data_IF_492048477806
#
_entry.id   IF_492048477806
#
_cell.length_a   1.000
_cell.length_b   1.000
_cell.length_c   1.000
_cell.angle_alpha   90.00
_cell.angle_beta   90.00
_cell.angle_gamma   90.00
#
_symmetry.space_group_name_H-M   'P 1'
#
loop_
_entity.id
_entity.type
_entity.pdbx_description
1 polymer ?
#
# COMPACT_ATOMS: atom_id res chain seq x y z
N UNK A 1 23.86 -22.34 -26.14
CA UNK A 1 22.51 -21.67 -26.26
C UNK A 1 22.65 -20.80 -27.48
N UNK A 2 21.99 -21.31 -27.95
CA UNK A 2 21.49 -20.65 -29.37
C UNK A 2 20.40 -19.74 -29.28
N UNK A 3 20.21 -18.32 -28.63
CA UNK A 3 19.24 -17.57 -29.07
C UNK A 3 19.52 -16.63 -30.41
N UNK A 4 18.14 -16.82 -31.12
CA UNK A 4 17.89 -16.27 -32.22
C UNK A 4 17.50 -14.79 -31.72
N UNK A 5 17.79 -13.95 -32.39
CA UNK A 5 17.20 -12.32 -32.34
C UNK A 5 16.27 -11.96 -33.25
N UNK A 6 15.17 -12.06 -32.79
CA UNK A 6 14.10 -11.23 -33.73
C UNK A 6 13.93 -9.47 -33.95
N UNK A 7 14.20 -8.73 -34.31
CA UNK A 7 14.22 -7.76 -34.53
C UNK A 7 12.98 -6.74 -34.84
N UNK A 8 12.12 -6.96 -34.05
CA UNK A 8 10.80 -6.29 -34.30
C UNK A 8 10.75 -4.75 -33.56
N UNK A 9 11.82 -3.81 -34.43
CA UNK A 9 11.29 -2.22 -33.92
C UNK A 9 11.75 -2.14 -32.61
N UNK A 10 11.33 -1.17 -31.64
CA UNK A 10 12.30 -0.98 -30.41
C UNK A 10 12.07 -1.70 -29.16
N UNK A 11 11.73 -3.44 -29.72
CA UNK A 11 12.14 -4.17 -28.46
C UNK A 11 12.36 -5.79 -29.03
N UNK A 12 13.82 -5.78 -28.73
CA UNK A 12 14.43 -6.53 -29.52
C UNK A 12 13.68 -8.14 -28.85
N UNK A 13 13.44 -9.22 -29.39
CA UNK A 13 12.20 -10.49 -29.18
C UNK A 13 13.51 -11.12 -28.64
N UNK A 14 14.11 -12.10 -27.95
CA UNK A 14 14.88 -13.05 -27.94
C UNK A 14 14.04 -14.62 -28.26
N UNK A 15 14.40 -15.33 -29.26
CA UNK A 15 13.84 -16.59 -29.38
C UNK A 15 14.69 -17.47 -29.75
N UNK A 16 14.45 -18.73 -28.74
CA UNK A 16 15.21 -19.89 -29.32
C UNK A 16 15.53 -20.60 -30.59
N UNK A 17 16.88 -20.89 -31.07
CA UNK A 17 17.17 -20.97 -32.00
C UNK A 17 16.55 -22.34 -32.60
N UNK A 18 16.30 -23.05 -33.60
CA UNK A 18 15.54 -24.04 -33.98
C UNK A 18 16.11 -25.27 -33.34
N UNK A 19 17.79 -25.59 -33.35
CA UNK A 19 18.16 -27.22 -32.67
C UNK A 19 17.99 -26.82 -31.03
N UNK A 20 18.49 -25.30 -30.55
CA UNK A 20 17.97 -25.46 -29.31
C UNK A 20 16.67 -25.58 -28.98
N UNK A 21 15.55 -25.38 -29.45
CA UNK A 21 14.41 -25.61 -29.17
C UNK A 21 14.18 -27.05 -29.40
N UNK A 22 14.68 -27.57 -30.38
CA UNK A 22 14.12 -29.30 -30.52
C UNK A 22 15.07 -29.54 -29.33
N UNK A 23 15.86 -29.52 -28.71
CA UNK A 23 17.12 -30.15 -27.92
C UNK A 23 16.43 -30.05 -26.65
N UNK A 24 15.45 -28.84 -26.49
CA UNK A 24 14.45 -28.45 -24.98
C UNK A 24 13.34 -29.34 -24.90
N UNK A 25 12.85 -29.73 -26.35
CA UNK A 25 11.49 -30.00 -26.49
C UNK A 25 11.69 -31.30 -26.61
N UNK A 26 12.94 -32.22 -26.27
CA UNK A 26 13.31 -33.56 -26.21
C UNK A 26 13.56 -33.89 -24.88
N UNK A 27 14.01 -33.09 -24.41
CA UNK A 27 14.48 -33.00 -22.62
C UNK A 27 13.99 -32.36 -21.95
N UNK A 28 13.08 -31.41 -22.31
CA UNK A 28 12.10 -30.78 -21.07
C UNK A 28 11.65 -31.35 -20.17
N UNK A 29 10.83 -32.84 -20.71
CA UNK A 29 10.10 -33.61 -19.80
C UNK A 29 10.72 -34.23 -18.97
N UNK A 30 12.15 -34.49 -19.06
CA UNK A 30 13.11 -35.19 -18.42
C UNK A 30 13.25 -34.42 -17.04
N UNK A 31 13.16 -32.81 -17.08
CA UNK A 31 13.37 -32.35 -16.28
C UNK A 31 12.20 -32.25 -15.09
N UNK A 32 12.85 -32.58 -13.64
CA UNK A 32 11.99 -32.77 -12.20
C UNK A 32 10.70 -31.56 -12.27
N UNK A 33 11.13 -30.47 -12.33
CA UNK A 33 9.81 -29.65 -12.29
C UNK A 33 9.03 -29.12 -13.41
N UNK A 34 9.42 -29.93 -14.85
CA UNK A 34 8.75 -29.82 -16.02
C UNK A 34 7.16 -29.91 -15.79
N UNK A 35 7.19 -30.95 -15.05
CA UNK A 35 5.12 -30.63 -15.08
C UNK A 35 4.57 -29.82 -14.26
N UNK A 36 5.40 -29.10 -12.98
CA UNK A 36 5.13 -28.21 -12.17
C UNK A 36 5.09 -26.86 -13.30
N UNK A 37 5.77 -26.82 -13.56
CA UNK A 37 6.28 -25.34 -14.98
C UNK A 37 5.15 -25.45 -15.96
N UNK A 38 4.95 -26.74 -16.80
CA UNK A 38 3.86 -26.85 -17.70
C UNK A 38 2.35 -26.74 -17.16
N UNK A 39 2.20 -27.02 -15.93
CA UNK A 39 0.42 -26.24 -15.35
C UNK A 39 0.80 -25.13 -15.02
N UNK A 40 1.74 -24.21 -14.59
CA UNK A 40 2.05 -22.96 -14.17
C UNK A 40 1.57 -21.85 -15.65
N UNK A 41 2.17 -22.47 -16.54
CA UNK A 41 1.73 -22.15 -18.01
C UNK A 41 0.67 -22.07 -18.36
N UNK A 42 -0.54 -23.36 -18.01
CA UNK A 42 -1.21 -23.57 -18.88
C UNK A 42 -2.06 -22.70 -17.96
N UNK A 43 -2.32 -22.60 -16.53
CA UNK A 43 -2.93 -22.00 -15.76
C UNK A 43 -2.67 -20.25 -16.07
N UNK A 44 -1.46 -19.82 -16.27
CA UNK A 44 -1.14 -18.45 -16.79
C UNK A 44 -1.89 -17.87 -17.96
N UNK A 45 -2.13 -19.09 -19.05
CA UNK A 45 -2.79 -18.69 -20.20
C UNK A 45 -4.85 -18.92 -19.98
N UNK A 46 -5.04 -19.69 -18.70
CA UNK A 46 -6.24 -20.11 -18.75
C UNK A 46 -6.96 -18.42 -18.10
N UNK A 47 -8.07 -17.89 -18.42
CA UNK A 47 -8.77 -16.42 -18.02
C UNK A 47 -8.56 -16.68 -15.94
N UNK A 48 -7.96 -16.16 -15.84
CA UNK A 48 -8.11 -16.47 -14.00
C UNK A 48 -8.99 -16.16 -13.13
N UNK A 49 -9.91 -16.37 -13.58
CA UNK A 49 -11.84 -16.55 -13.14
C UNK A 49 -11.97 -17.61 -13.15
N UNK A 50 -11.42 -18.66 -13.95
CA UNK A 50 -12.23 -20.08 -14.21
C UNK A 50 -11.47 -21.17 -13.80
N UNK A 51 -11.66 -21.21 -12.15
CA UNK A 51 -10.81 -22.50 -11.48
C UNK A 51 -11.06 -23.77 -12.33
N UNK A 52 -10.68 -24.62 -12.06
CA UNK A 52 -11.04 -26.32 -12.39
C UNK A 52 -12.05 -26.72 -11.61
N UNK A 53 -12.58 -27.63 -12.02
CA UNK A 53 -13.88 -27.96 -11.01
C UNK A 53 -13.42 -28.42 -9.63
N UNK A 54 -12.34 -29.41 -9.54
CA UNK A 54 -11.20 -30.25 -8.79
C UNK A 54 -11.18 -28.82 -7.57
N UNK A 55 -10.89 -27.85 -8.35
CA UNK A 55 -10.26 -26.47 -7.14
C UNK A 55 -11.54 -26.13 -6.68
N UNK A 56 -12.76 -25.70 -7.35
CA UNK A 56 -13.62 -25.35 -7.07
C UNK A 56 -14.39 -26.06 -5.77
N UNK A 57 -14.48 -27.42 -6.25
CA UNK A 57 -15.01 -28.43 -5.15
C UNK A 57 -14.05 -28.43 -3.59
N UNK A 58 -12.58 -28.01 -3.99
CA UNK A 58 -11.80 -28.04 -2.63
C UNK A 58 -12.15 -27.01 -1.80
N UNK A 59 -12.32 -25.61 -2.72
CA UNK A 59 -12.13 -24.26 -2.14
C UNK A 59 -13.53 -24.55 -0.98
N UNK A 60 -14.94 -24.77 -1.70
CA UNK A 60 -16.12 -25.15 -1.33
C UNK A 60 -15.47 -26.15 0.03
N UNK A 61 -15.55 -26.97 -0.03
CA UNK A 61 -14.83 -28.02 1.28
C UNK A 61 -14.28 -26.85 2.07
N UNK A 62 -13.32 -26.32 1.99
CA UNK A 62 -12.14 -25.36 3.21
C UNK A 62 -13.02 -24.49 3.65
N UNK A 63 -13.57 -23.88 2.76
CA UNK A 63 -14.97 -22.67 2.99
C UNK A 63 -15.86 -22.63 4.13
N UNK A 64 -16.09 -23.66 3.77
CA UNK A 64 -17.44 -24.85 5.22
C UNK A 64 -16.48 -24.48 6.49
N UNK A 65 -15.21 -24.98 6.42
CA UNK A 65 -14.51 -24.97 7.58
C UNK A 65 -13.77 -23.44 8.11
N UNK A 66 -13.26 -22.90 6.87
CA UNK A 66 -12.66 -21.23 7.01
C UNK A 66 -13.41 -20.50 6.40
N UNK A 67 -14.90 -19.75 7.03
CA UNK A 67 -15.23 -18.94 5.89
C UNK A 67 -15.18 -17.43 5.81
N UNK A 68 -15.11 -16.94 5.07
CA UNK A 68 -14.28 -15.59 4.71
C UNK A 68 -15.24 -14.68 5.64
N UNK A 69 -16.03 -15.06 6.12
CA UNK A 69 -17.18 -14.00 6.74
C UNK A 69 -16.82 -13.98 8.26
N UNK A 70 -16.02 -14.84 8.94
CA UNK A 70 -15.89 -14.76 10.26
C UNK A 70 -14.42 -14.49 10.48
N UNK A 71 -13.95 -13.59 11.21
CA UNK A 71 -13.22 -12.64 11.57
C UNK A 71 -12.30 -13.43 12.78
N UNK A 72 -12.25 -14.98 13.05
CA UNK A 72 -12.27 -15.81 14.10
C UNK A 72 -12.33 -17.15 13.68
N UNK A 73 -11.44 -18.30 13.60
CA UNK A 73 -11.84 -19.09 13.36
C UNK A 73 -11.68 -20.41 14.42
N UNK A 74 -12.12 -21.90 15.03
CA UNK A 74 -12.09 -22.34 16.13
C UNK A 74 -10.96 -23.21 15.28
N UNK A 75 -9.85 -23.50 16.54
CA UNK A 75 -8.69 -24.15 16.18
C UNK A 75 -8.65 -25.59 15.20
N UNK A 76 -9.85 -26.42 15.63
CA UNK A 76 -10.03 -27.38 15.50
C UNK A 76 -10.54 -27.30 13.59
N UNK A 77 -11.29 -26.08 13.37
CA UNK A 77 -11.29 -26.05 12.10
C UNK A 77 -10.85 -25.89 10.89
N UNK A 78 -9.68 -24.68 11.98
CA UNK A 78 -8.36 -24.29 11.11
C UNK A 78 -7.29 -25.55 11.07
N UNK A 79 -7.25 -26.71 11.97
CA UNK A 79 -6.71 -28.14 11.39
C UNK A 79 -6.87 -28.66 10.54
N UNK A 80 -8.28 -28.79 10.11
CA UNK A 80 -9.09 -29.81 9.37
C UNK A 80 -8.34 -28.92 8.23
N UNK A 81 -8.85 -27.65 7.72
CA UNK A 81 -8.66 -26.94 7.08
C UNK A 81 -7.42 -26.98 5.99
N UNK A 82 -6.13 -26.86 7.16
CA UNK A 82 -4.42 -26.85 6.91
C UNK A 82 -4.38 -28.02 6.45
N UNK A 83 -4.84 -29.46 6.96
CA UNK A 83 -5.00 -30.97 6.09
C UNK A 83 -5.44 -30.89 4.90
N UNK A 84 -6.49 -30.05 4.71
CA UNK A 84 -6.82 -30.29 3.48
C UNK A 84 -5.86 -29.78 2.39
N UNK A 85 -5.73 -28.35 2.83
CA UNK A 85 -4.36 -27.55 1.29
C UNK A 85 -3.27 -28.12 1.84
N UNK A 86 -2.83 -29.28 2.66
CA UNK A 86 -1.19 -29.79 2.52
C UNK A 86 -1.64 -30.99 2.13
N UNK A 87 -2.23 -31.74 1.53
CA UNK A 87 -2.16 -32.73 1.37
C UNK A 87 -1.50 -33.21 0.31
N UNK A 88 -0.79 -34.26 0.93
CA UNK A 88 0.74 -34.26 -0.34
C UNK A 88 0.04 -35.41 -1.84
N UNK A 89 -1.52 -35.43 -1.48
CA UNK A 89 -2.02 -36.77 -2.73
C UNK A 89 -2.30 -35.36 -3.35
N UNK A 90 -2.87 -33.90 -3.53
CA UNK A 90 -3.38 -33.29 -4.22
C UNK A 90 -2.46 -33.29 -5.52
N UNK A 91 -2.80 -33.31 -6.99
CA UNK A 91 -2.53 -33.45 -7.99
C UNK A 91 -2.22 -31.99 -8.33
N UNK A 92 -1.11 -31.79 -9.26
CA UNK A 92 -0.33 -30.29 -9.82
C UNK A 92 -1.16 -29.08 -10.12
N UNK A 93 -2.17 -29.63 -11.14
CA UNK A 93 -2.94 -29.38 -11.63
C UNK A 93 -4.08 -28.13 -10.36
N UNK A 94 -3.74 -28.92 -9.54
CA UNK A 94 -4.55 -28.30 -8.38
C UNK A 94 -3.63 -27.06 -7.12
N UNK A 95 -2.56 -27.81 -6.82
CA UNK A 95 -1.44 -27.15 -6.07
C UNK A 95 -0.78 -25.88 -7.03
N UNK A 96 -0.72 -25.79 -7.94
CA UNK A 96 -0.05 -24.62 -8.98
C UNK A 96 -1.26 -23.46 -9.78
N UNK A 97 -2.43 -23.77 -9.41
CA UNK A 97 -4.00 -23.30 -9.50
C UNK A 97 -4.07 -21.87 -8.48
N UNK A 98 -3.35 -20.63 -9.38
CA UNK A 98 -3.97 -19.64 -8.30
C UNK A 98 -4.95 -19.01 -6.91
N UNK A 99 -5.86 -19.86 -7.63
CA UNK A 99 -7.33 -19.62 -6.92
C UNK A 99 -6.85 -20.44 -5.71
N UNK A 100 -6.28 -21.75 -6.09
CA UNK A 100 -5.97 -22.45 -4.63
C UNK A 100 -4.80 -21.97 -4.11
N UNK A 101 -3.97 -21.94 -4.48
CA UNK A 101 -2.34 -20.81 -3.57
C UNK A 101 -3.04 -19.71 -2.39
N UNK A 102 -3.99 -18.63 -3.16
CA UNK A 102 -4.78 -17.94 -2.81
C UNK A 102 -5.41 -18.53 -1.22
N UNK A 103 -6.28 -19.03 -1.47
CA UNK A 103 -6.63 -20.39 -0.28
C UNK A 103 -6.04 -20.73 1.01
N UNK A 104 -4.53 -21.54 0.36
CA UNK A 104 -4.10 -22.12 0.99
C UNK A 104 -3.06 -20.63 1.63
N UNK A 105 -2.58 -20.08 1.26
CA UNK A 105 -2.04 -18.64 1.95
C UNK A 105 -3.21 -18.30 2.62
N UNK A 106 -4.24 -18.05 2.55
CA UNK A 106 -5.33 -17.49 3.80
C UNK A 106 -5.24 -18.64 4.60
N UNK A 107 -5.58 -19.82 4.58
CA UNK A 107 -6.07 -21.16 5.72
C UNK A 107 -4.54 -20.94 6.32
N UNK A 108 -3.19 -20.90 6.19
CA UNK A 108 -2.29 -20.62 6.71
C UNK A 108 -1.89 -19.40 7.34
N UNK A 109 -2.44 -17.80 6.89
CA UNK A 109 -2.03 -17.13 7.07
C UNK A 109 -3.14 -17.07 8.63
N UNK A 110 -4.29 -17.68 8.96
CA UNK A 110 -5.37 -17.66 10.02
C UNK A 110 -4.92 -18.78 10.98
N UNK A 111 -3.88 -19.76 10.73
CA UNK A 111 -3.31 -20.21 11.99
C UNK A 111 -2.90 -19.62 13.41
N UNK A 112 -2.89 -20.18 14.58
CA UNK A 112 -2.17 -19.19 15.31
C UNK A 112 -0.79 -19.64 15.81
N UNK A 113 -0.29 -20.56 15.16
CA UNK A 113 1.15 -20.56 14.21
C UNK A 113 1.56 -20.19 12.94
N UNK A 114 2.00 -19.02 12.33
CA UNK A 114 1.77 -18.64 11.28
C UNK A 114 3.40 -19.12 10.53
N UNK A 115 3.13 -19.70 9.58
CA UNK A 115 4.17 -19.87 9.07
C UNK A 115 4.26 -18.38 7.86
N UNK A 116 4.75 -17.79 8.05
CA UNK A 116 4.88 -15.99 7.37
C UNK A 116 5.84 -16.57 6.34
N UNK A 117 6.76 -17.25 5.62
CA UNK A 117 7.32 -18.03 4.28
C UNK A 117 6.36 -18.50 3.48
N UNK A 118 5.42 -19.31 3.86
CA UNK A 118 4.54 -19.72 2.62
C UNK A 118 3.39 -19.35 2.56
N UNK A 119 2.43 -18.56 3.29
CA UNK A 119 1.75 -17.09 3.19
C UNK A 119 2.28 -16.49 2.36
N UNK A 120 2.98 -15.60 2.42
CA UNK A 120 4.20 -15.17 1.17
C UNK A 120 4.13 -15.42 -0.19
N UNK A 121 4.52 -16.57 -0.04
CA UNK A 121 5.21 -17.59 -1.71
C UNK A 121 3.75 -17.81 -1.96
N UNK A 122 2.34 -18.48 -1.35
CA UNK A 122 1.27 -18.72 -1.54
C UNK A 122 0.32 -17.34 -2.48
N UNK A 123 0.78 -15.96 -2.04
CA UNK A 123 0.08 -14.57 -1.93
C UNK A 123 0.61 -14.53 -3.31
N UNK A 124 2.20 -14.03 -3.13
CA UNK A 124 2.71 -13.14 -4.32
C UNK A 124 2.67 -14.65 -5.20
N UNK A 125 2.86 -15.76 -5.45
CA UNK A 125 1.94 -16.44 -6.76
C UNK A 125 1.23 -16.21 -6.96
N UNK A 126 0.16 -16.48 -6.20
CA UNK A 126 -1.27 -15.50 -6.87
C UNK A 126 -1.73 -14.54 -7.99
N UNK A 127 -1.20 -13.39 -7.12
CA UNK A 127 -0.80 -11.81 -7.42
C UNK A 127 -0.07 -12.14 -8.79
N UNK A 128 1.21 -13.05 -9.11
CA UNK A 128 1.76 -12.90 -10.28
C UNK A 128 1.21 -13.14 -11.12
N UNK A 129 0.16 -14.60 -11.00
CA UNK A 129 -0.45 -15.07 -11.97
C UNK A 129 -1.83 -13.94 -12.27
N UNK A 130 -1.77 -13.02 -11.43
CA UNK A 130 -2.62 -11.47 -12.08
C UNK A 130 -4.26 -12.61 -11.36
N UNK A 131 -3.84 -13.14 -10.78
CA UNK A 131 -5.53 -13.41 -9.65
C UNK A 131 -5.62 -12.51 -8.41
N UNK A 132 -6.79 -12.03 -8.45
CA UNK A 132 -6.87 -11.11 -7.50
C UNK A 132 -7.57 -11.88 -6.11
N UNK A 133 -6.82 -12.50 -5.44
CA UNK A 133 -7.99 -13.09 -3.54
C UNK A 133 -9.20 -12.25 -3.41
N UNK A 134 -9.93 -12.62 -2.52
CA UNK A 134 -10.69 -12.09 -1.72
C UNK A 134 -10.37 -10.73 -0.72
N UNK A 135 -11.29 -9.95 -0.59
CA UNK A 135 -10.27 -8.99 0.76
C UNK A 135 -9.78 -9.17 1.88
N UNK A 136 -10.76 -10.63 2.34
CA UNK A 136 -10.92 -10.83 3.44
C UNK A 136 -9.55 -11.93 3.59
N UNK A 137 -8.88 -12.64 2.41
CA UNK A 137 -7.74 -13.57 2.10
C UNK A 137 -6.80 -12.39 2.53
N UNK A 138 -6.59 -11.16 1.61
CA UNK A 138 -5.45 -10.15 1.89
C UNK A 138 -5.58 -9.40 3.52
N UNK A 139 -6.75 -9.74 4.03
CA UNK A 139 -6.81 -8.68 5.32
C UNK A 139 -6.05 -9.78 6.40
N UNK A 140 -6.65 -11.48 6.00
CA UNK A 140 -5.89 -12.25 7.23
C UNK A 140 -4.21 -12.33 7.01
N UNK A 141 -3.47 -12.22 5.79
CA UNK A 141 -2.56 -11.97 5.50
C UNK A 141 -1.58 -10.80 5.86
N UNK A 142 -2.53 -9.43 6.00
CA UNK A 142 -1.80 -7.99 6.78
C UNK A 142 -1.84 -8.25 8.12
N UNK A 143 -2.82 -8.85 8.67
CA UNK A 143 -3.23 -8.83 9.83
C UNK A 143 -1.92 -9.92 10.65
N UNK A 144 -1.94 -10.90 9.96
CA UNK A 144 -0.70 -12.04 10.39
C UNK A 144 1.18 -11.60 10.29
N UNK A 145 1.13 -10.70 9.11
CA UNK A 145 2.42 -9.73 9.48
C UNK A 145 2.67 -8.63 10.19
N UNK A 146 1.55 -8.12 10.32
CA UNK A 146 1.30 -7.05 11.31
C UNK A 146 1.54 -7.66 12.63
N UNK A 147 1.00 -8.81 13.33
CA UNK A 147 1.44 -9.49 14.48
C UNK A 147 2.94 -9.82 14.56
N UNK A 148 3.34 -10.05 13.29
CA UNK A 148 4.99 -10.62 13.01
C UNK A 148 6.33 -9.64 13.74
N UNK A 149 5.78 -8.35 13.99
CA UNK A 149 6.62 -7.28 14.31
C UNK A 149 7.76 -6.72 13.78
N UNK A 150 7.83 -7.79 12.22
CA UNK A 150 8.45 -7.64 11.00
C UNK A 150 7.52 -6.35 10.25
N UNK A 151 7.91 -4.92 10.78
CA UNK A 151 6.93 -3.87 10.12
C UNK A 151 8.00 -3.66 8.73
N UNK A 152 7.35 -3.89 7.69
CA UNK A 152 7.92 -4.07 6.25
C UNK A 152 7.42 -3.77 5.14
N UNK A 153 8.25 -4.54 4.10
CA UNK A 153 7.94 -4.12 2.59
C UNK A 153 6.60 -4.93 2.37
N UNK A 154 6.59 -6.10 2.92
CA UNK A 154 5.15 -6.97 2.14
C UNK A 154 3.98 -6.26 2.86
N UNK A 155 3.89 -5.40 3.79
CA UNK A 155 2.52 -4.69 4.34
C UNK A 155 2.53 -3.69 2.94
N UNK A 156 3.39 -2.88 2.94
CA UNK A 156 3.41 -2.10 1.71
C UNK A 156 2.58 -2.99 0.40
N UNK A 157 2.98 -4.27 0.36
CA UNK A 157 2.72 -5.36 -1.16
C UNK A 157 1.59 -5.44 -0.95
N UNK A 158 0.86 -5.67 0.07
CA UNK A 158 -0.36 -6.09 0.17
C UNK A 158 -1.32 -4.94 0.02
N UNK A 159 -0.92 -3.74 0.64
CA UNK A 159 -2.13 -2.38 0.71
C UNK A 159 -2.14 -2.37 -0.70
N UNK A 160 -0.94 -2.30 -1.37
CA UNK A 160 -1.02 -1.77 -2.99
C UNK A 160 -1.48 -2.72 -3.95
N UNK A 161 -1.75 -3.96 -3.79
CA UNK A 161 -2.66 -5.13 -4.51
C UNK A 161 -3.88 -4.74 -4.00
N UNK A 162 -4.65 -4.62 -2.93
CA UNK A 162 -5.76 -3.99 -3.01
C UNK A 162 -5.93 -2.37 -3.56
N UNK A 163 -5.59 -1.96 -3.56
CA UNK A 163 -5.83 -0.04 -3.61
C UNK A 163 -5.16 -0.28 -5.46
N UNK A 164 -4.32 -0.87 -6.00
CA UNK A 164 -4.58 -0.80 -7.34
C UNK A 164 -5.42 -2.33 -8.17
N UNK A 165 -5.89 -3.23 -7.35
CA UNK A 165 -6.92 -3.82 -7.75
C UNK A 165 -8.29 -3.27 -8.92
N UNK A 166 -8.37 -4.36 -9.50
CA UNK A 166 -9.74 -3.83 -9.96
C UNK A 166 -11.35 -4.62 -9.66
N UNK A 167 -10.89 -5.46 -8.61
CA UNK A 167 -12.17 -6.36 -8.34
C UNK A 167 -12.58 -5.75 -6.75
N UNK A 168 -11.54 -5.10 -6.02
CA UNK A 168 -12.16 -4.39 -4.66
C UNK A 168 -13.01 -3.01 -4.83
N UNK A 169 -13.89 -2.98 -3.76
CA UNK A 169 -14.70 -1.58 -4.09
C UNK A 169 -14.33 -0.80 -3.34
N UNK A 170 -14.28 0.78 -3.66
CA UNK A 170 -13.69 1.95 -3.16
C UNK A 170 -13.52 1.83 -1.87
N UNK A 171 -14.58 1.63 -0.88
CA UNK A 171 -14.39 1.42 0.33
C UNK A 171 -13.51 0.69 1.01
N UNK A 172 -13.11 -0.49 0.76
CA UNK A 172 -12.27 -1.48 0.81
C UNK A 172 -11.25 -0.80 0.71
N UNK A 173 -10.69 -0.03 -0.50
CA UNK A 173 -9.50 0.55 -1.19
C UNK A 173 -9.26 1.61 -0.52
N UNK A 174 -10.17 2.30 -0.01
CA UNK A 174 -9.92 3.33 0.96
C UNK A 174 -9.42 2.87 2.56
N UNK A 175 -10.62 2.00 2.71
CA UNK A 175 -9.99 0.90 4.31
C UNK A 175 -7.84 1.14 4.27
N UNK A 176 -7.62 0.39 2.58
CA UNK A 176 -6.25 -0.37 3.04
C UNK A 176 -5.29 1.29 2.83
N UNK A 177 -5.85 1.94 1.91
CA UNK A 177 -5.14 3.08 2.26
C UNK A 177 -5.23 4.01 3.27
N UNK A 178 -6.18 3.78 4.79
CA UNK A 178 -6.01 4.58 6.06
C UNK A 178 -5.08 4.01 6.89
N UNK A 179 -5.19 2.17 6.04
CA UNK A 179 -4.02 1.68 6.91
C UNK A 179 -2.64 1.74 6.35
N UNK A 180 -2.29 2.23 5.17
CA UNK A 180 -1.00 2.39 4.19
C UNK A 180 -0.68 3.31 4.73
N UNK A 181 -1.47 4.72 5.09
CA UNK A 181 -0.91 6.00 5.84
C UNK A 181 -0.37 5.46 7.38
N UNK A 182 -1.50 5.09 8.14
CA UNK A 182 -1.20 4.82 9.85
C UNK A 182 0.76 3.89 9.60
N UNK A 183 0.50 2.69 8.67
CA UNK A 183 1.63 2.23 8.27
C UNK A 183 2.78 2.74 8.40
N UNK A 184 2.91 3.86 7.36
CA UNK A 184 3.81 4.58 7.01
C UNK A 184 4.32 5.73 8.32
N UNK A 185 3.01 6.26 8.58
CA UNK A 185 3.27 6.98 10.37
C UNK A 185 4.42 6.22 10.93
N UNK A 186 3.98 5.07 11.32
CA UNK A 186 4.74 4.07 12.11
C UNK A 186 5.99 3.86 12.17
N UNK A 187 6.45 3.55 11.08
CA UNK A 187 7.49 3.21 10.43
C UNK A 187 8.35 4.71 10.70
N UNK A 188 7.88 5.85 10.13
CA UNK A 188 8.79 7.37 10.16
C UNK A 188 9.05 7.73 11.66
N UNK A 189 7.80 6.76 12.68
CA UNK A 189 8.31 7.32 14.00
C UNK A 189 9.99 6.31 14.62
N UNK A 190 9.71 5.14 14.02
CA UNK A 190 10.33 4.25 14.14
C UNK A 190 11.91 4.80 13.50
N UNK A 191 12.17 5.82 12.75
CA UNK A 191 13.14 5.63 11.32
C UNK A 191 13.31 7.49 11.88
N UNK A 192 12.87 8.03 13.27
CA UNK A 192 13.23 9.35 13.04
C UNK A 192 14.06 9.40 13.50
N UNK A 193 14.33 8.81 14.85
CA UNK A 193 16.15 8.86 15.06
C UNK A 193 17.44 8.49 14.52
N UNK A 194 17.17 7.27 13.90
CA UNK A 194 18.34 7.14 12.49
C UNK A 194 18.15 7.27 11.40
N UNK A 195 17.23 7.70 10.73
CA UNK A 195 17.40 8.46 9.37
C UNK A 195 15.86 9.32 9.22
N UNK A 196 16.37 10.45 9.60
CA UNK A 196 15.22 11.71 9.66
C UNK A 196 15.07 12.00 7.88
N UNK A 197 15.35 11.89 7.21
CA UNK A 197 14.98 12.44 6.03
C UNK A 197 13.83 11.13 5.04
N UNK A 198 14.33 10.12 5.68
CA UNK A 198 13.65 9.27 5.17
C UNK A 198 12.33 8.94 6.50
N UNK A 199 12.31 9.44 7.25
CA UNK A 199 11.09 9.35 7.98
C UNK A 199 10.35 10.28 8.19
N UNK A 200 10.81 11.65 7.33
CA UNK A 200 10.30 12.82 6.76
C UNK A 200 9.38 12.61 5.42
N UNK A 201 9.94 11.52 4.76
CA UNK A 201 9.14 11.01 3.33
C UNK A 201 7.96 10.26 3.58
N UNK A 202 8.34 9.08 4.88
CA UNK A 202 7.36 8.73 5.02
C UNK A 202 6.12 9.05 5.61
N UNK A 203 6.20 10.30 6.44
CA UNK A 203 5.13 11.37 7.05
C UNK A 203 4.52 11.71 5.99
N UNK A 204 5.09 12.28 5.33
CA UNK A 204 4.80 13.20 4.11
C UNK A 204 3.58 12.00 3.27
N UNK A 205 4.44 10.74 3.27
CA UNK A 205 3.22 9.46 2.24
C UNK A 205 2.04 9.43 3.28
N UNK A 206 2.42 9.52 4.56
CA UNK A 206 0.96 9.16 5.47
C UNK A 206 -0.49 10.42 5.47
N UNK A 207 0.79 11.79 5.96
CA UNK A 207 -0.53 12.72 5.39
C UNK A 207 -1.37 12.88 4.12
N UNK A 208 -0.39 12.32 3.21
CA UNK A 208 -1.17 12.38 1.39
C UNK A 208 -1.97 11.34 1.53
N UNK A 209 -1.77 10.34 1.96
CA UNK A 209 -2.81 9.05 2.09
C UNK A 209 -3.96 9.42 3.17
N UNK A 210 -3.69 10.07 3.67
CA UNK A 210 -4.62 10.07 5.68
C UNK A 210 -5.72 11.15 4.88
N UNK A 211 -5.16 12.30 3.91
CA UNK A 211 -6.19 13.17 3.20
C UNK A 211 -7.09 12.99 1.95
N UNK A 212 -6.50 12.12 1.41
CA UNK A 212 -6.91 11.17 0.39
C UNK A 212 -7.86 10.03 1.24
N UNK A 213 -7.78 9.45 2.64
CA UNK A 213 -9.42 8.67 2.93
C UNK A 213 -9.96 10.01 3.54
N UNK A 214 -9.21 11.01 4.21
CA UNK A 214 -10.24 12.16 5.07
C UNK A 214 -11.57 12.73 4.03
N UNK A 215 -11.35 12.77 2.63
CA UNK A 215 -11.58 13.02 1.58
C UNK A 215 -12.99 12.56 1.03
N UNK A 216 -12.71 11.09 0.65
CA UNK A 216 -13.76 9.85 0.72
C UNK A 216 -14.43 10.02 1.84
N UNK A 217 -14.50 10.18 2.94
CA UNK A 217 -15.05 9.77 4.01
C UNK A 217 -16.18 10.91 4.08
N UNK A 218 -15.36 11.84 3.84
CA UNK A 218 -16.10 14.00 3.76
C UNK A 218 -17.17 13.40 2.97
N UNK A 219 -16.89 12.84 1.85
CA UNK A 219 -17.41 13.22 0.40
C UNK A 219 -18.87 11.97 0.68
N UNK A 220 -18.31 10.88 1.24
CA UNK A 220 -19.99 10.11 1.02
C UNK A 220 -20.20 9.98 2.31
N UNK A 221 -20.07 10.76 3.26
CA UNK A 221 -20.58 10.97 4.61
C UNK A 221 -20.55 10.14 5.68
N UNK A 222 -19.42 9.36 5.42
CA UNK A 222 -19.17 7.92 6.49
C UNK A 222 -18.90 8.77 7.79
N UNK A 223 -19.42 7.60 8.67
CA UNK A 223 -19.17 7.59 9.85
C UNK A 223 -17.26 8.35 10.70
N UNK A 224 -16.36 7.15 9.90
CA UNK A 224 -15.40 7.53 9.87
C UNK A 224 -14.68 8.94 9.45
N UNK A 225 -15.70 9.93 9.23
CA UNK A 225 -14.99 10.85 8.77
C UNK A 225 -13.98 11.92 9.68
N UNK A 226 -14.55 12.40 11.08
CA UNK A 226 -13.89 12.55 12.30
C UNK A 226 -12.64 11.65 12.62
N UNK A 227 -12.21 10.86 12.27
CA UNK A 227 -11.29 9.70 12.67
C UNK A 227 -10.38 9.95 11.53
N UNK A 228 -10.50 9.73 10.25
CA UNK A 228 -9.71 10.13 9.18
C UNK A 228 -9.36 11.62 9.52
N UNK A 229 -9.82 12.48 9.99
CA UNK A 229 -9.56 13.89 9.75
C UNK A 229 -8.54 14.12 11.04
N UNK A 230 -8.55 13.31 12.09
CA UNK A 230 -7.94 13.65 13.25
C UNK A 230 -6.60 12.85 13.26
N UNK A 231 -6.44 11.83 12.45
CA UNK A 231 -5.42 11.45 11.78
C UNK A 231 -4.79 12.21 10.61
N UNK A 232 -4.63 12.52 9.69
CA UNK A 232 -4.54 14.05 9.02
C UNK A 232 -4.10 14.82 9.98
N UNK A 233 -4.96 15.30 10.53
CA UNK A 233 -3.80 16.43 11.74
C UNK A 233 -2.89 16.39 12.59
N UNK A 234 -3.40 15.03 13.31
CA UNK A 234 -1.96 14.35 14.40
C UNK A 234 -0.43 14.07 13.43
N UNK A 235 -0.87 12.98 12.60
CA UNK A 235 -0.37 12.93 11.17
C UNK A 235 0.99 14.63 11.02
N UNK A 236 0.11 15.40 10.23
CA UNK A 236 0.60 16.67 9.95
C UNK A 236 1.02 17.83 10.54
N UNK A 237 0.38 17.92 12.39
CA UNK A 237 0.84 18.39 13.32
C UNK A 237 2.42 17.71 13.52
N UNK A 238 2.45 16.52 13.62
CA UNK A 238 3.92 15.96 13.69
C UNK A 238 4.52 16.29 12.95
N UNK A 239 4.43 16.09 11.64
CA UNK A 239 5.26 16.31 10.50
C UNK A 239 6.07 17.76 10.59
N UNK A 240 5.12 18.81 10.75
CA UNK A 240 5.59 20.37 11.25
C UNK A 240 6.22 20.24 12.36
N UNK A 241 5.85 19.97 13.56
CA UNK A 241 7.08 19.70 14.38
C UNK A 241 8.37 19.68 13.89
N UNK A 242 8.48 18.39 13.60
CA UNK A 242 9.82 17.73 13.29
C UNK A 242 10.72 19.24 12.19
N UNK A 243 9.60 19.33 11.45
CA UNK A 243 10.45 20.43 10.18
C UNK A 243 10.53 21.53 11.29
N UNK A 244 9.74 22.13 11.75
CA UNK A 244 10.01 23.28 12.44
C UNK A 244 11.29 23.37 13.52
N UNK A 245 11.70 21.99 13.73
CA UNK A 245 12.76 21.92 14.99
C UNK A 245 14.10 21.41 13.98
N UNK A 246 14.17 21.20 12.46
CA UNK A 246 15.38 20.46 11.94
C UNK A 246 15.02 21.33 10.83
N UNK A 247 14.20 21.81 10.14
CA UNK A 247 14.33 22.60 8.86
C UNK A 247 13.66 23.73 8.69
N UNK A 248 13.19 24.46 9.35
CA UNK A 248 11.87 25.79 9.70
C UNK A 248 12.10 26.52 8.52
N UNK A 249 13.33 26.31 8.04
CA UNK A 249 13.44 27.39 6.02
C UNK A 249 12.11 25.97 5.20
N UNK A 250 12.09 24.79 4.95
CA UNK A 250 11.21 24.21 4.61
C UNK A 250 10.07 24.08 4.51
N UNK A 251 9.58 24.92 5.59
CA UNK A 251 8.14 24.80 6.22
C UNK A 251 6.75 25.19 5.14
N UNK A 252 7.55 26.37 4.58
CA UNK A 252 5.90 26.46 3.03
C UNK A 252 6.37 25.90 1.88
N UNK A 253 7.61 25.64 1.64
CA UNK A 253 7.83 24.37 0.50
C UNK A 253 7.08 23.32 0.56
N UNK A 254 7.06 22.67 1.77
CA UNK A 254 6.45 21.67 2.21
C UNK A 254 4.97 21.47 1.86
N UNK A 255 4.57 22.73 2.53
CA UNK A 255 2.51 23.06 2.40
C UNK A 255 2.39 23.11 0.76
N UNK A 256 3.20 24.07 0.03
CA UNK A 256 2.85 23.97 -1.25
C UNK A 256 3.53 22.58 -2.56
N UNK A 257 4.26 21.81 -1.99
CA UNK A 257 4.40 20.56 -2.35
C UNK A 257 2.97 19.60 -1.92
N UNK A 258 2.62 19.82 -0.91
CA UNK A 258 1.38 18.84 -0.27
C UNK A 258 -0.02 19.30 -0.96
N UNK A 259 0.04 20.92 -1.40
CA UNK A 259 -0.99 20.96 -2.50
C UNK A 259 -0.59 20.98 -3.71
N UNK A 260 0.54 20.48 -4.04
CA UNK A 260 0.36 19.98 -5.62
C UNK A 260 0.04 18.18 -5.51
N UNK A 261 0.54 17.45 -4.46
CA UNK A 261 0.47 16.62 -4.59
C UNK A 261 -0.48 15.35 -4.34
N UNK A 262 -1.59 15.88 -3.29
CA UNK A 262 -2.57 15.70 -2.42
C UNK A 262 -3.71 15.10 -3.70
N UNK A 263 -4.11 14.36 -3.37
CA UNK A 263 -5.59 14.14 -4.03
C UNK A 263 -6.37 14.24 -2.69
N UNK A 264 -6.48 14.59 -1.85
CA UNK A 264 -7.39 14.74 -0.49
C UNK A 264 -7.46 16.16 -0.59
N UNK A 265 -8.42 16.33 0.98
CA UNK A 265 -8.52 17.72 1.12
C UNK A 265 -7.59 17.49 2.36
N UNK A 266 -6.90 19.66 2.49
CA UNK A 266 -6.30 19.96 3.30
C UNK A 266 -6.21 20.52 4.65
N UNK A 267 -7.59 20.40 4.86
CA UNK A 267 -8.43 20.94 6.07
C UNK A 267 -7.33 20.69 7.15
N UNK A 268 -7.09 18.99 7.52
CA UNK A 268 -6.44 19.68 8.34
C UNK A 268 -5.19 19.38 8.71
N UNK A 269 -4.38 19.90 7.77
CA UNK A 269 -2.96 20.28 7.45
C UNK A 269 -2.96 21.69 7.69
N UNK A 270 -3.80 22.69 7.65
CA UNK A 270 -3.88 23.41 7.47
C UNK A 270 -3.92 23.69 8.94
N UNK A 271 -4.60 23.37 9.61
CA UNK A 271 -5.01 23.53 11.04
C UNK A 271 -3.48 23.65 11.55
N UNK A 272 -2.66 21.80 11.55
CA UNK A 272 -1.47 21.88 12.09
C UNK A 272 -0.38 23.21 12.03
N UNK A 273 -0.31 23.45 10.36
CA UNK A 273 0.40 24.35 10.10
C UNK A 273 0.53 25.70 10.17
N UNK A 274 -0.93 26.21 11.31
CA UNK A 274 -1.31 27.22 11.76
C UNK A 274 -0.41 27.62 13.38
N UNK A 275 -0.74 25.94 13.84
CA UNK A 275 -0.29 26.09 14.90
C UNK A 275 1.41 26.29 15.06
N UNK A 276 2.01 25.79 14.18
CA UNK A 276 3.51 25.76 14.29
C UNK A 276 4.11 27.42 13.61
N UNK A 277 3.02 27.98 12.36
CA UNK A 277 3.38 28.82 11.99
C UNK A 277 3.57 30.05 13.48
N UNK A 278 2.89 29.87 14.34
CA UNK A 278 2.33 31.01 15.28
C UNK A 278 3.75 30.63 16.59
N UNK A 279 4.06 29.79 16.31
CA UNK A 279 5.15 28.60 17.59
C UNK A 279 6.36 28.93 16.93
N UNK A 280 6.98 29.17 15.82
CA UNK A 280 8.35 29.02 15.19
C UNK A 280 8.67 30.72 16.34
N UNK A 281 9.97 29.98 16.25
CA UNK A 281 11.09 31.10 17.43
C UNK A 281 11.77 32.35 16.53
N UNK A 282 10.68 33.16 16.07
CA UNK A 282 11.15 34.08 15.31
C UNK A 282 12.38 34.92 15.74
N UNK A 283 12.39 35.18 17.15
CA UNK A 283 13.36 35.52 18.04
C UNK A 283 14.99 35.09 17.84
N UNK A 284 15.05 33.50 17.94
CA UNK A 284 16.74 33.00 17.88
C UNK A 284 16.68 32.47 16.35
N UNK A 285 16.22 33.00 15.39
CA UNK A 285 16.13 32.42 13.74
C UNK A 285 17.20 33.55 13.88
N UNK A 286 18.18 33.25 12.60
CA UNK A 286 19.69 33.66 11.78
C UNK A 286 19.06 34.93 11.21
N UNK A 287 19.40 36.06 10.76
CA UNK A 287 18.71 36.84 9.39
C UNK A 287 18.81 35.98 7.68
N UNK A 288 19.47 35.07 7.71
CA UNK A 288 19.60 34.56 6.41
C UNK A 288 18.44 33.42 6.00
N UNK A 289 18.05 33.07 7.21
CA UNK A 289 17.00 32.10 7.54
C UNK A 289 15.31 32.92 7.67
N UNK A 290 15.51 33.66 8.53
CA UNK A 290 14.53 34.70 8.20
C UNK A 290 13.83 35.13 7.03
N UNK A 291 15.08 35.54 5.84
CA UNK A 291 14.51 35.91 4.67
C UNK A 291 14.07 34.75 3.88
N UNK A 292 15.15 33.19 3.62
CA UNK A 292 14.60 32.71 3.25
C UNK A 292 12.90 32.41 3.54
N UNK A 293 12.83 31.97 4.86
CA UNK A 293 11.10 32.08 5.11
C UNK A 293 10.40 33.18 4.61
N UNK A 294 10.60 33.80 4.86
CA UNK A 294 10.02 35.26 4.19
C UNK A 294 9.92 34.83 2.82
N UNK A 295 10.61 34.70 2.15
CA UNK A 295 10.71 34.36 0.50
C UNK A 295 9.67 33.42 -0.14
N UNK A 296 10.18 31.98 0.72
CA UNK A 296 8.96 30.92 0.55
C UNK A 296 7.97 31.06 0.56
N UNK A 297 7.49 32.00 2.42
CA UNK A 297 5.81 32.24 2.32
C UNK A 297 5.21 33.10 1.55
N UNK A 298 6.31 33.95 0.78
CA UNK A 298 6.11 35.21 -0.12
C UNK A 298 5.15 34.39 -1.18
N UNK A 299 6.23 32.94 -1.75
CA UNK A 299 6.27 32.43 -2.91
C UNK A 299 5.12 31.33 -2.88
N UNK A 300 4.48 31.10 -1.70
CA UNK A 300 3.28 30.39 -1.37
C UNK A 300 2.47 30.83 -1.26
N UNK A 301 2.10 32.22 -0.94
CA UNK A 301 1.53 33.16 -0.98
C UNK A 301 0.74 33.87 -2.67
N UNK A 302 1.74 33.58 -3.43
CA UNK A 302 1.69 34.21 -4.88
C UNK A 302 1.38 32.88 -5.26
N UNK A 303 1.57 31.75 -5.73
CA UNK A 303 0.95 30.63 -6.02
C UNK A 303 -0.68 30.30 -5.75
N UNK A 304 -1.09 30.74 -4.55
CA UNK A 304 -2.20 31.03 -4.04
C UNK A 304 -2.84 29.24 -3.14
N UNK A 305 -3.94 29.44 -3.33
CA UNK A 305 -3.86 27.80 -2.60
C UNK A 305 -5.40 27.47 -3.31
N UNK A 306 -5.41 25.89 -4.13
CA UNK A 306 -6.11 25.68 -5.11
C UNK A 306 -7.80 25.50 -4.11
N UNK A 307 -8.99 25.82 -4.44
CA UNK A 307 -9.84 26.22 -3.80
C UNK A 307 -10.59 24.58 -4.00
N UNK A 308 -10.15 23.35 -4.87
CA UNK A 308 -10.70 22.20 -4.58
C UNK A 308 -10.05 21.32 -3.54
N UNK A 309 -9.41 21.56 -3.04
CA UNK A 309 -8.26 21.08 -2.24
C UNK A 309 -9.00 21.14 -0.58
N UNK A 310 -9.66 22.00 -0.90
CA UNK A 310 -10.79 22.07 0.73
C UNK A 310 -11.81 21.86 0.46
N UNK A 311 -12.29 21.44 2.20
CA UNK A 311 -14.00 21.10 2.26
C UNK A 311 -14.45 22.05 3.04
N UNK A 312 -13.92 23.09 3.86
CA UNK A 312 -13.77 24.18 4.22
C UNK A 312 -13.33 25.42 3.58
N UNK A 313 -14.06 26.24 2.42
CA UNK A 313 -13.77 27.26 1.85
C UNK A 313 -13.49 28.49 2.47
N UNK A 314 -13.81 28.95 3.99
CA UNK A 314 -13.26 29.89 4.92
C UNK A 314 -11.98 29.48 5.01
N UNK A 315 -11.13 28.14 5.21
CA UNK A 315 -9.70 27.78 5.74
C UNK A 315 -8.82 29.01 4.82
N UNK A 316 -9.46 28.87 3.60
CA UNK A 316 -8.09 29.35 2.52
C UNK A 316 -7.73 30.75 2.54
N UNK A 317 -8.87 31.77 2.86
CA UNK A 317 -9.18 32.91 2.69
C UNK A 317 -8.29 33.41 4.54
N UNK A 318 -8.41 32.53 5.36
CA UNK A 318 -7.78 32.86 6.70
C UNK A 318 -6.22 32.25 6.47
N UNK A 319 -6.12 31.50 6.09
CA UNK A 319 -4.52 30.57 5.32
C UNK A 319 -3.95 31.73 4.82
N UNK A 320 -4.11 32.69 3.88
CA UNK A 320 -3.76 33.68 3.15
C UNK A 320 -3.75 35.10 4.06
N UNK A 321 -4.53 35.53 5.03
CA UNK A 321 -4.06 36.20 5.72
C UNK A 321 -3.37 36.17 6.72
N UNK A 322 -3.24 34.66 7.65
CA UNK A 322 -2.35 34.45 8.42
C UNK A 322 -0.86 34.16 8.10
N UNK A 323 -0.75 34.18 6.47
CA UNK A 323 0.61 34.11 5.99
C UNK A 323 1.15 35.65 5.92
N UNK A 324 -0.09 36.71 5.20
CA UNK A 324 0.43 37.80 5.37
C UNK A 324 0.67 38.64 6.21
N UNK A 325 0.27 38.17 7.55
CA UNK A 325 0.06 38.81 9.11
C UNK A 325 2.00 38.27 9.28
N UNK A 326 2.08 36.98 9.50
CA UNK A 326 3.40 36.33 9.31
C UNK A 326 4.70 36.95 8.52
N UNK A 327 4.10 37.12 7.24
CA UNK A 327 5.39 37.89 6.53
C UNK A 327 5.50 39.19 6.69
N UNK A 328 4.64 39.96 7.52
CA UNK A 328 5.30 41.31 7.84
C UNK A 328 5.70 41.37 9.60
N UNK A 329 5.50 40.16 10.10
CA UNK A 329 6.18 40.02 11.84
C UNK A 329 7.78 39.52 11.32
N UNK A 330 7.98 38.95 9.99
CA UNK A 330 9.39 38.80 9.56
C UNK A 330 10.07 40.10 9.41
#
# INVERSE_FOLDING_TARGET
MFLTIDDAGESTLFSLAGLTRSFVNSKKESLKLYPAVKERVRAFKRTAKIASPEVARLVATVRRYVPLRLSSHSSSDLRIALNLVRDPKLKLSVTEDPVFRALKGYVEASQTRVDLSEVREDFHYALQMKHEPEFEELTAWFDAEKSSNVVGEHLFSIMDAVTSGRRYSEDQKIGMVSRKATTAYHIAQQKLESSPDEALALMRLSILLHTKAFKHNALNGSPMTNISEKYALNTADQYFRIISSYRPWELFSEMKSLQNDTEGYLDPVAEALFAHIERLPLATLAKPEKSRIKNQARDTLSSGFRKEKWLDTTLTPRLEDQLKSFINRL
#
